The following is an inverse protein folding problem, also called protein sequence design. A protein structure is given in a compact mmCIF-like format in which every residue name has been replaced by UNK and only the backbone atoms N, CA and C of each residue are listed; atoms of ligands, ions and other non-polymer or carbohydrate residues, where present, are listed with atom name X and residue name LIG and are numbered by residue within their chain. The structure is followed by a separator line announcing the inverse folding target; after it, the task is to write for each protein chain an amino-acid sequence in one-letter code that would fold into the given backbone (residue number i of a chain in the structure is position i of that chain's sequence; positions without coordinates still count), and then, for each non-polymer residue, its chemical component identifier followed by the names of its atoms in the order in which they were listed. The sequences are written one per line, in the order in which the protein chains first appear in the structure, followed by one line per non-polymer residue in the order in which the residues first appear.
data_IF_950818587792
#
_entry.id   IF_950818587792
#
_cell.length_a   1.000
_cell.length_b   1.000
_cell.length_c   1.000
_cell.angle_alpha   90.00
_cell.angle_beta   90.00
_cell.angle_gamma   90.00
#
_symmetry.space_group_name_H-M   'P 1'
#
loop_
_entity.id
_entity.type
_entity.pdbx_description
1 polymer ?
#
# COMPACT_ATOMS: atom_id res chain seq x y z
N UNK A 1 10.61 -2.70 -20.79
CA UNK A 1 9.89 -2.56 -21.54
C UNK A 1 9.53 -1.21 -21.99
N UNK A 2 8.74 -1.20 -23.50
CA UNK A 2 8.21 -0.08 -23.53
C UNK A 2 6.76 0.24 -22.93
N UNK A 3 6.75 1.58 -22.49
CA UNK A 3 5.41 1.75 -21.34
C UNK A 3 5.34 3.25 -21.82
N UNK A 4 3.92 3.48 -22.20
CA UNK A 4 3.08 4.53 -22.80
C UNK A 4 1.93 5.29 -20.95
N UNK A 5 2.50 6.14 -20.57
CA UNK A 5 1.61 7.23 -19.67
C UNK A 5 0.91 7.87 -20.33
N UNK A 6 -0.39 7.67 -20.07
CA UNK A 6 -1.41 8.63 -20.69
C UNK A 6 -1.72 9.83 -19.35
N UNK A 7 -1.75 10.76 -18.60
CA UNK A 7 -1.74 11.76 -18.15
C UNK A 7 -0.65 11.71 -17.49
N UNK A 8 0.33 13.59 -17.24
CA UNK A 8 1.74 13.64 -16.41
C UNK A 8 0.93 14.18 -15.33
N UNK A 9 -0.02 13.64 -14.57
CA UNK A 9 -0.09 14.29 -13.08
C UNK A 9 0.08 13.78 -12.11
N UNK A 10 0.41 14.03 -10.87
CA UNK A 10 1.02 13.63 -9.89
C UNK A 10 1.23 12.05 -9.54
N UNK A 11 0.53 11.14 -9.94
CA UNK A 11 0.41 9.70 -10.06
C UNK A 11 1.56 9.23 -11.04
N UNK A 12 1.47 9.77 -12.64
CA UNK A 12 1.96 9.69 -13.87
C UNK A 12 3.61 9.76 -13.58
N UNK A 13 3.32 11.36 -13.08
CA UNK A 13 4.62 11.66 -12.73
C UNK A 13 5.62 10.63 -12.27
N UNK A 14 4.94 10.34 -10.51
CA UNK A 14 5.44 9.37 -10.04
C UNK A 14 6.01 8.20 -10.43
N UNK A 15 5.24 7.25 -11.16
CA UNK A 15 5.21 6.20 -12.20
C UNK A 15 6.49 6.03 -12.97
N UNK A 16 6.25 7.33 -13.71
CA UNK A 16 7.66 7.52 -15.02
C UNK A 16 9.23 7.46 -13.96
N UNK A 17 8.73 8.22 -13.06
CA UNK A 17 9.87 8.77 -12.33
C UNK A 17 10.42 7.63 -11.86
N UNK A 18 9.89 6.58 -11.20
CA UNK A 18 9.96 4.89 -10.73
C UNK A 18 10.41 4.11 -11.61
N UNK A 19 9.36 4.02 -13.05
CA UNK A 19 10.23 2.91 -14.22
C UNK A 19 11.54 3.11 -14.93
N UNK A 20 11.26 4.53 -14.94
CA UNK A 20 12.54 4.91 -15.18
C UNK A 20 13.93 4.09 -14.81
N UNK A 21 13.56 4.71 -13.69
CA UNK A 21 15.04 4.59 -12.45
C UNK A 21 14.54 2.41 -12.83
N UNK A 22 14.08 2.14 -13.43
CA UNK A 22 14.18 0.61 -13.29
C UNK A 22 14.46 0.57 -14.95
N UNK A 23 15.07 1.05 -15.79
CA UNK A 23 15.37 0.97 -16.73
C UNK A 23 14.15 0.93 -18.36
N UNK A 24 13.23 1.39 -18.04
CA UNK A 24 12.17 1.14 -18.66
C UNK A 24 12.33 2.35 -19.90
N UNK A 25 11.60 2.14 -21.16
CA UNK A 25 11.33 3.72 -21.89
C UNK A 25 9.65 3.76 -21.55
N UNK A 26 9.86 5.21 -21.46
CA UNK A 26 8.78 5.60 -21.09
C UNK A 26 8.37 6.58 -21.87
N UNK A 27 6.81 6.74 -22.35
CA UNK A 27 6.51 8.11 -23.25
C UNK A 27 5.44 8.27 -22.97
N UNK A 28 5.06 9.66 -21.91
CA UNK A 28 4.46 10.40 -21.31
C UNK A 28 3.52 10.94 -22.27
N UNK A 29 2.18 11.04 -22.57
CA UNK A 29 1.05 11.31 -22.94
C UNK A 29 0.31 12.54 -22.39
N UNK A 30 0.13 14.27 -22.75
CA UNK A 30 -0.32 14.80 -21.46
C UNK A 30 -0.91 16.29 -22.85
N UNK A 31 -2.26 16.96 -22.15
CA UNK A 31 -2.55 17.87 -23.05
C UNK A 31 -1.65 19.15 -22.71
N UNK A 32 -0.86 19.08 -21.30
CA UNK A 32 -0.71 20.27 -20.21
C UNK A 32 1.20 19.94 -20.70
N UNK A 33 1.31 21.15 -22.07
CA UNK A 33 2.73 20.98 -22.44
C UNK A 33 3.94 21.70 -21.43
N UNK A 34 3.95 22.67 -20.60
CA UNK A 34 4.30 23.07 -19.33
C UNK A 34 5.11 21.10 -18.24
N UNK A 35 3.78 20.52 -18.06
CA UNK A 35 4.23 19.19 -17.83
C UNK A 35 5.09 18.54 -18.51
N UNK A 36 4.78 18.62 -19.52
CA UNK A 36 5.31 17.77 -20.40
C UNK A 36 7.01 18.18 -20.49
N UNK A 37 7.43 19.66 -20.93
CA UNK A 37 8.49 20.09 -20.91
C UNK A 37 8.96 19.72 -19.17
N UNK A 38 8.32 19.99 -18.11
CA UNK A 38 9.14 19.84 -16.64
C UNK A 38 9.58 17.80 -16.48
N UNK A 39 8.89 17.25 -16.97
CA UNK A 39 9.30 15.83 -17.64
C UNK A 39 10.23 15.67 -18.20
N UNK A 40 10.59 16.08 -19.44
CA UNK A 40 11.59 15.80 -19.91
C UNK A 40 12.56 16.40 -19.98
N UNK A 41 12.60 17.30 -19.16
CA UNK A 41 14.25 17.96 -18.86
C UNK A 41 14.33 17.48 -17.01
N UNK A 42 13.28 16.54 -16.34
CA UNK A 42 13.32 16.18 -14.79
C UNK A 42 13.85 14.69 -14.76
N UNK A 43 13.10 14.49 -15.78
CA UNK A 43 13.38 12.45 -16.16
C UNK A 43 13.37 11.94 -17.92
N UNK A 44 14.03 10.85 -17.63
CA UNK A 44 14.97 10.43 -18.81
C UNK A 44 13.43 9.48 -19.37
N UNK A 45 12.28 10.58 -20.60
CA UNK A 45 11.33 10.16 -20.75
C UNK A 45 11.20 10.67 -22.45
N UNK A 46 10.59 9.85 -23.40
CA UNK A 46 9.71 11.00 -24.19
C UNK A 46 8.57 11.47 -23.79
N UNK A 47 8.40 12.89 -24.61
CA UNK A 47 6.77 13.46 -24.00
C UNK A 47 5.88 13.93 -25.41
N UNK A 48 4.85 13.23 -25.65
CA UNK A 48 4.16 13.55 -26.74
C UNK A 48 2.92 14.64 -26.26
N UNK A 49 2.52 15.66 -26.76
CA UNK A 49 1.60 16.86 -26.58
C UNK A 49 0.43 16.55 -27.03
N UNK A 50 -0.95 16.18 -26.76
CA UNK A 50 -1.97 15.74 -26.82
C UNK A 50 -2.99 14.88 -26.41
N UNK A 51 -3.95 14.92 -26.88
CA UNK A 51 -5.12 13.59 -26.00
C UNK A 51 -4.76 12.78 -26.23
N UNK A 52 -4.78 11.89 -24.89
CA UNK A 52 -4.77 10.37 -25.42
C UNK A 52 -5.51 9.46 -25.72
N UNK A 53 -7.08 9.98 -25.85
CA UNK A 53 -8.08 8.88 -26.84
C UNK A 53 -7.79 9.12 -28.50
N UNK A 54 -6.74 10.39 -28.56
CA UNK A 54 -6.63 11.25 -30.19
C UNK A 54 -6.40 9.18 -31.00
N UNK A 55 -5.94 8.62 -31.92
CA UNK A 55 -5.50 7.78 -32.32
C UNK A 55 -4.11 8.18 -33.51
N UNK A 56 -3.81 9.86 -33.80
CA UNK A 56 -2.76 10.20 -34.03
C UNK A 56 -1.99 10.18 -32.95
N UNK A 57 -1.87 10.62 -32.04
CA UNK A 57 -1.31 10.90 -30.69
C UNK A 57 -1.04 9.72 -30.32
N UNK A 58 -1.59 8.61 -30.08
CA UNK A 58 -1.58 7.03 -29.78
C UNK A 58 -0.61 6.24 -30.79
N UNK A 59 -0.43 6.75 -32.59
CA UNK A 59 0.47 6.17 -33.03
C UNK A 59 1.94 6.88 -32.94
N UNK A 60 1.60 8.33 -32.74
CA UNK A 60 3.20 9.27 -32.55
C UNK A 60 3.68 8.51 -31.01
N UNK A 61 3.10 8.18 -30.39
CA UNK A 61 3.63 8.03 -29.11
C UNK A 61 4.39 5.97 -29.25
N UNK A 62 3.90 6.13 -30.50
CA UNK A 62 4.68 4.51 -30.09
C UNK A 62 3.54 3.21 -30.08
N UNK A 63 2.11 3.29 -30.10
CA UNK A 63 1.20 2.47 -29.23
C UNK A 63 1.28 0.91 -29.76
N UNK A 64 1.69 1.04 -31.25
CA UNK A 64 2.10 -0.75 -31.88
C UNK A 64 3.05 -1.41 -31.56
N UNK A 65 4.43 -0.82 -30.92
CA UNK A 65 5.35 -1.48 -29.93
C UNK A 65 4.89 -1.06 -29.16
N UNK A 66 3.89 -0.81 -28.29
CA UNK A 66 3.56 -0.90 -26.84
C UNK A 66 3.79 -2.13 -25.91
N UNK A 67 4.21 -2.11 -25.18
CA UNK A 67 4.06 -3.38 -24.02
C UNK A 67 2.73 -3.18 -22.74
N UNK A 68 3.19 -1.80 -22.77
CA UNK A 68 1.49 -1.79 -21.39
C UNK A 68 1.47 -0.11 -21.55
N UNK A 69 0.06 -0.05 -21.75
CA UNK A 69 -0.12 1.46 -21.52
C UNK A 69 -1.14 1.84 -20.56
N UNK A 70 -0.54 2.48 -20.16
CA UNK A 70 -1.18 3.38 -18.13
C UNK A 70 -1.99 4.65 -18.56
N UNK A 71 -3.33 4.64 -18.62
CA UNK A 71 -4.17 5.43 -18.32
C UNK A 71 -4.61 5.93 -17.26
N UNK A 72 -4.39 7.44 -17.02
CA UNK A 72 -4.63 8.07 -15.53
C UNK A 72 -4.81 9.64 -15.30
N UNK A 73 -5.51 9.82 -16.97
CA UNK A 73 -6.08 10.89 -17.09
C UNK A 73 -7.36 11.18 -15.88
N UNK A 74 -7.97 12.41 -15.73
CA UNK A 74 -9.00 13.09 -14.42
C UNK A 74 -10.17 12.03 -14.93
N UNK A 75 -10.91 11.87 -16.05
CA UNK A 75 -12.13 10.83 -16.62
C UNK A 75 -11.91 9.44 -16.72
N UNK A 76 -12.51 8.94 -15.92
CA UNK A 76 -12.91 7.80 -15.88
C UNK A 76 -13.08 6.95 -17.68
N UNK A 77 -14.19 7.66 -17.89
CA UNK A 77 -14.59 7.36 -19.40
C UNK A 77 -13.27 6.96 -20.41
N UNK A 78 -12.65 8.93 -20.33
CA UNK A 78 -11.26 8.67 -21.02
C UNK A 78 -10.22 8.04 -20.91
N UNK A 79 -10.36 7.37 -19.76
CA UNK A 79 -9.21 6.38 -19.57
C UNK A 79 -9.62 4.88 -20.08
N UNK A 80 -10.87 4.46 -20.21
CA UNK A 80 -11.44 3.37 -20.73
C UNK A 80 -11.37 3.56 -22.26
N UNK A 81 -11.70 4.70 -23.04
CA UNK A 81 -11.83 4.76 -24.21
C UNK A 81 -9.92 4.88 -24.72
N UNK A 82 -9.77 5.31 -24.13
CA UNK A 82 -7.91 5.00 -24.28
C UNK A 82 -6.91 3.84 -24.35
N UNK A 83 -7.71 3.44 -23.21
CA UNK A 83 -7.06 1.84 -23.24
C UNK A 83 -7.54 1.04 -24.20
N UNK A 84 -9.15 0.88 -24.43
CA UNK A 84 -9.83 0.41 -25.85
C UNK A 84 -8.97 0.65 -26.96
N UNK A 85 -8.49 1.81 -27.52
CA UNK A 85 -8.45 2.33 -28.53
C UNK A 85 -6.53 2.02 -28.68
N UNK A 86 -5.93 1.82 -27.64
CA UNK A 86 -4.51 1.39 -27.45
C UNK A 86 -4.68 -0.14 -27.57
N UNK A 87 -5.27 -1.13 -27.52
CA UNK A 87 -5.30 -2.06 -27.61
C UNK A 87 -5.71 -2.93 -28.88
N UNK A 88 -6.74 -2.20 -29.25
CA UNK A 88 -6.87 -2.10 -30.75
C UNK A 88 -5.67 -1.77 -31.79
N UNK A 89 -5.06 -0.53 -31.33
CA UNK A 89 -4.00 -0.31 -32.30
C UNK A 89 -2.64 -1.25 -32.04
N UNK A 90 -2.38 -1.86 -31.25
CA UNK A 90 -1.11 -3.11 -30.91
C UNK A 90 -0.93 -3.26 -29.77
N UNK A 91 -1.06 -2.32 -28.24
CA UNK A 91 -0.43 -2.51 -27.44
C UNK A 91 -1.14 -3.75 -26.77
N UNK A 92 0.30 -4.49 -26.13
CA UNK A 92 0.08 -5.79 -25.54
C UNK A 92 -0.65 -5.55 -24.32
N UNK A 93 -0.82 -5.05 -23.75
CA UNK A 93 -1.01 -4.58 -22.02
C UNK A 93 -1.77 -3.20 -21.53
N UNK A 94 -3.14 -2.72 -21.14
CA UNK A 94 -3.58 -1.47 -20.56
C UNK A 94 -3.78 -1.78 -19.32
N UNK A 95 -3.81 -0.48 -18.71
CA UNK A 95 -4.30 -0.43 -17.23
C UNK A 95 -5.07 1.06 -17.52
N UNK A 96 -6.32 1.08 -17.27
CA UNK A 96 -7.01 1.73 -16.89
C UNK A 96 -7.34 2.77 -15.28
N UNK A 97 -7.18 3.19 -14.99
CA UNK A 97 -7.59 4.58 -13.65
C UNK A 97 -9.02 4.52 -13.59
N UNK A 98 -9.90 3.75 -12.96
CA UNK A 98 -11.45 3.96 -12.39
C UNK A 98 -11.75 3.91 -11.22
N UNK A 99 -12.06 5.29 -11.16
CA UNK A 99 -12.00 5.94 -9.51
C UNK A 99 -13.74 5.89 -8.99
N UNK A 100 -14.95 6.13 -9.65
CA UNK A 100 -16.08 6.24 -9.66
C UNK A 100 -16.93 4.82 -9.47
N UNK A 101 -17.43 5.13 -8.02
CA UNK A 101 -18.23 3.92 -7.64
C UNK A 101 -19.10 3.32 -8.56
N UNK A 102 -20.20 3.95 -9.47
CA UNK A 102 -20.54 3.57 -10.53
C UNK A 102 -20.03 2.65 -11.42
N UNK A 103 -18.71 2.98 -11.55
CA UNK A 103 -18.13 1.52 -12.71
C UNK A 103 -17.63 0.64 -11.98
N UNK A 104 -17.43 0.95 -11.06
CA UNK A 104 -16.56 -0.33 -10.02
C UNK A 104 -17.52 -2.14 -9.67
N UNK A 105 -18.66 -1.94 -10.15
CA UNK A 105 -19.13 -3.02 -10.35
C UNK A 105 -19.20 -3.82 -11.97
N UNK A 106 -19.35 -2.27 -12.59
CA UNK A 106 -20.00 -2.64 -13.72
C UNK A 106 -18.05 -3.18 -15.09
N UNK A 107 -17.59 -2.54 -14.32
CA UNK A 107 -16.04 -2.65 -14.87
C UNK A 107 -15.71 -4.24 -14.92
N UNK A 108 -15.87 -4.86 -14.05
CA UNK A 108 -15.63 -6.53 -13.68
C UNK A 108 -15.74 -7.17 -14.69
N UNK A 109 -17.38 -7.04 -15.54
CA UNK A 109 -18.25 -7.56 -16.75
C UNK A 109 -17.44 -7.11 -18.01
N UNK A 110 -17.23 -5.69 -18.17
CA UNK A 110 -16.91 -5.52 -19.48
C UNK A 110 -15.01 -5.29 -20.01
N UNK A 111 -14.38 -5.73 -18.20
CA UNK A 111 -13.05 -5.46 -18.82
C UNK A 111 -11.97 -6.15 -20.17
N UNK A 112 -12.67 -7.43 -20.06
CA UNK A 112 -12.17 -8.26 -21.31
C UNK A 112 -12.54 -7.83 -22.36
N UNK A 113 -13.73 -6.98 -22.69
CA UNK A 113 -14.60 -6.40 -24.58
C UNK A 113 -13.69 -4.91 -24.31
N UNK A 114 -13.22 -4.37 -23.21
CA UNK A 114 -11.96 -3.46 -23.14
C UNK A 114 -10.99 -3.33 -23.58
N UNK A 115 -10.46 -4.68 -23.28
CA UNK A 115 -8.94 -5.20 -23.37
C UNK A 115 -8.68 -4.84 -22.15
N UNK A 116 -8.59 -4.90 -21.47
CA UNK A 116 -7.89 -4.31 -19.92
C UNK A 116 -7.43 -5.71 -19.60
N UNK A 117 -6.16 -5.50 -19.29
CA UNK A 117 -5.22 -6.52 -18.50
C UNK A 117 -5.70 -6.03 -16.62
N UNK A 118 -5.34 -5.12 -16.38
CA UNK A 118 -6.01 -4.23 -15.08
C UNK A 118 -6.33 -3.46 -15.31
N UNK A 119 -7.23 -2.72 -14.22
CA UNK A 119 -8.33 -1.77 -13.61
C UNK A 119 -7.73 -1.12 -12.48
N UNK A 120 -7.17 0.14 -12.18
CA UNK A 120 -7.11 0.26 -10.60
C UNK A 120 -8.06 1.31 -9.64
N UNK A 121 -8.00 1.56 -8.60
CA UNK A 121 -8.96 2.34 -8.16
C UNK A 121 -8.00 2.68 -6.89
N UNK A 122 -7.25 4.03 -7.16
CA UNK A 122 -6.47 4.54 -6.09
C UNK A 122 -7.35 4.92 -4.63
N UNK A 123 -8.79 5.28 -4.92
CA UNK A 123 -9.35 5.52 -3.00
C UNK A 123 -9.65 4.12 -2.27
N UNK A 124 -10.17 3.29 -3.63
CA UNK A 124 -10.26 1.82 -3.00
C UNK A 124 -8.87 1.38 -2.45
N UNK A 125 -8.24 1.37 -2.99
CA UNK A 125 -6.68 0.84 -2.74
C UNK A 125 -6.31 1.69 -1.43
N UNK A 126 -6.25 2.58 -1.24
CA UNK A 126 -6.35 3.61 0.10
C UNK A 126 -6.79 3.33 0.76
N UNK A 127 -8.46 2.72 1.02
CA UNK A 127 -9.28 2.76 1.98
C UNK A 127 -8.91 1.39 2.28
N UNK A 128 -8.80 0.34 1.72
CA UNK A 128 -8.19 -0.88 1.85
C UNK A 128 -7.12 -0.98 2.82
N UNK A 129 -6.39 0.12 2.90
CA UNK A 129 -5.22 0.07 3.35
C UNK A 129 -5.23 0.70 4.84
N UNK A 130 -6.64 1.73 4.91
CA UNK A 130 -6.78 2.48 5.81
C UNK A 130 -7.89 1.08 6.69
N UNK A 131 -8.50 0.59 6.32
CA UNK A 131 -9.34 -0.49 6.66
C UNK A 131 -8.96 -1.57 7.57
N UNK A 132 -7.67 -1.90 7.19
CA UNK A 132 -6.35 -2.80 7.33
C UNK A 132 -6.19 -2.43 8.94
N UNK A 133 -5.77 -0.74 9.45
CA UNK A 133 -5.06 -0.42 10.07
C UNK A 133 -6.49 -0.22 11.26
N UNK A 134 -7.79 0.30 10.76
CA UNK A 134 -8.71 -0.36 11.67
C UNK A 134 -8.70 -1.87 12.51
N UNK A 135 -8.15 -3.11 11.79
CA UNK A 135 -8.22 -4.42 12.31
C UNK A 135 -6.99 -4.42 13.10
N UNK A 136 -5.98 -3.19 12.91
CA UNK A 136 -4.45 -3.55 14.05
C UNK A 136 -4.12 -2.04 14.16
N UNK A 137 -5.14 -1.51 15.41
CA UNK A 137 -4.83 -0.12 15.92
C UNK A 137 -3.86 -0.12 16.29
N UNK A 138 -2.89 -0.83 16.54
CA UNK A 138 -1.53 -0.72 17.28
C UNK A 138 -0.56 -0.68 16.35
N UNK A 139 -0.43 -0.90 15.31
CA UNK A 139 0.18 -1.19 13.93
C UNK A 139 0.30 0.40 13.09
N UNK A 140 1.31 0.64 12.79
CA UNK A 140 1.73 1.79 12.31
C UNK A 140 1.07 1.75 10.68
N UNK A 141 1.86 0.42 10.24
CA UNK A 141 1.57 -0.29 9.22
C UNK A 141 0.88 -1.50 9.23
N UNK A 142 0.15 -1.67 7.91
CA UNK A 142 0.02 -2.69 7.80
C UNK A 142 -0.06 -3.73 6.40
N UNK A 143 1.10 -4.25 5.69
CA UNK A 143 1.22 -4.86 4.61
C UNK A 143 0.87 -6.35 4.16
N UNK A 144 0.52 -6.74 3.00
CA UNK A 144 -0.68 -8.41 2.92
C UNK A 144 -0.10 -9.01 2.12
N UNK A 145 0.03 -10.42 2.00
CA UNK A 145 0.95 -10.98 1.58
C UNK A 145 0.23 -12.77 0.91
N UNK A 146 0.38 -13.38 0.45
CA UNK A 146 -0.30 -14.83 0.15
C UNK A 146 -1.85 -14.33 0.03
N UNK A 147 -2.15 -13.84 -0.98
CA UNK A 147 -4.19 -13.68 -0.66
C UNK A 147 -4.57 -13.03 0.46
N UNK A 148 -4.20 -12.25 1.02
CA UNK A 148 -4.43 -11.67 3.02
C UNK A 148 -4.17 -12.59 3.79
N UNK A 149 -3.37 -13.93 3.70
CA UNK A 149 -3.18 -15.00 5.09
C UNK A 149 -2.15 -14.60 6.03
N UNK A 150 -0.92 -13.90 5.31
CA UNK A 150 0.27 -13.01 6.49
C UNK A 150 0.15 -11.71 6.01
N UNK A 151 0.39 -10.76 7.20
CA UNK A 151 0.47 -10.02 7.62
C UNK A 151 1.85 -9.18 7.76
N UNK A 152 2.43 -8.19 7.19
CA UNK A 152 3.35 -7.80 7.91
C UNK A 152 3.04 -6.23 8.77
N UNK A 153 3.01 -6.08 10.00
CA UNK A 153 2.70 -5.20 10.60
C UNK A 153 4.33 -4.29 11.05
N UNK A 154 3.74 -2.98 11.30
CA UNK A 154 4.84 -2.26 11.64
C UNK A 154 4.55 -1.48 12.79
N UNK A 155 5.59 -1.72 14.12
CA UNK A 155 5.00 -1.49 15.40
C UNK A 155 5.59 -0.53 15.91
N UNK A 156 5.58 0.61 16.93
CA UNK A 156 6.40 0.97 17.42
C UNK A 156 6.48 0.57 19.04
N UNK A 157 7.47 0.44 19.53
CA UNK A 157 7.61 -0.01 20.60
C UNK A 157 7.87 0.67 22.04
N UNK A 158 6.58 1.03 22.51
CA UNK A 158 6.07 2.36 23.77
C UNK A 158 7.29 1.94 24.59
N UNK A 159 7.42 2.96 25.82
CA UNK A 159 8.50 3.07 26.99
C UNK A 159 7.88 2.02 27.84
N UNK A 160 8.69 1.39 28.45
CA UNK A 160 8.36 0.04 29.73
C UNK A 160 7.41 -0.93 28.50
N UNK A 161 7.63 -1.26 27.67
CA UNK A 161 7.24 -2.47 26.62
C UNK A 161 7.39 -3.29 27.13
N UNK A 162 7.28 -4.77 27.10
CA UNK A 162 7.70 -6.28 27.49
C UNK A 162 8.97 -6.25 26.57
N UNK A 163 8.64 -5.60 25.58
CA UNK A 163 9.62 -5.75 24.09
C UNK A 163 10.96 -5.01 24.49
N UNK A 164 10.72 -4.32 25.80
CA UNK A 164 12.18 -3.72 25.68
C UNK A 164 13.24 -4.16 26.39
N UNK A 165 14.67 -3.78 26.03
CA UNK A 165 15.76 -5.09 26.33
C UNK A 165 15.69 -5.96 25.92
N UNK A 166 14.75 -6.76 25.60
CA UNK A 166 14.53 -8.02 24.98
C UNK A 166 15.34 -8.45 23.61
N UNK A 167 16.33 -9.57 23.25
CA UNK A 167 16.39 -10.61 22.27
C UNK A 167 15.76 -10.99 21.89
N UNK A 168 15.38 -10.84 20.04
CA UNK A 168 14.90 -11.33 19.34
C UNK A 168 14.37 -12.66 19.78
N UNK A 169 15.71 -13.46 19.66
CA UNK A 169 15.35 -15.07 19.99
C UNK A 169 14.41 -15.88 21.35
N UNK A 170 14.54 -14.59 22.06
CA UNK A 170 13.40 -14.97 23.33
C UNK A 170 11.81 -14.80 23.03
N UNK A 171 11.44 -13.59 22.14
CA UNK A 171 10.24 -13.55 21.74
C UNK A 171 8.93 -15.00 21.93
N UNK A 172 9.63 -15.77 20.89
CA UNK A 172 8.95 -16.98 21.06
C UNK A 172 8.38 -17.49 22.59
N UNK A 173 9.68 -17.67 22.88
CA UNK A 173 9.46 -18.80 24.19
C UNK A 173 8.54 -18.09 25.42
N UNK A 174 8.76 -16.45 25.28
CA UNK A 174 8.34 -16.01 26.82
C UNK A 174 6.98 -16.04 26.04
N UNK A 175 6.39 -15.05 25.16
CA UNK A 175 5.47 -15.24 24.14
C UNK A 175 4.44 -16.26 23.96
N UNK A 176 5.16 -17.06 23.83
CA UNK A 176 4.76 -18.45 23.03
C UNK A 176 4.02 -18.23 21.32
N UNK A 177 4.31 -17.15 20.95
CA UNK A 177 3.97 -16.70 19.54
C UNK A 177 5.00 -17.29 18.49
N UNK A 178 4.25 -17.08 17.28
CA UNK A 178 4.85 -17.82 16.27
C UNK A 178 5.50 -16.23 15.04
N UNK A 179 5.09 -15.39 15.46
CA UNK A 179 5.70 -13.75 14.65
C UNK A 179 6.93 -13.77 14.43
N UNK A 180 7.07 -13.09 13.38
CA UNK A 180 8.88 -13.37 13.07
C UNK A 180 9.12 -11.67 12.88
N UNK A 181 10.45 -11.44 13.61
CA UNK A 181 10.71 -9.93 13.22
C UNK A 181 11.44 -9.73 12.49
N UNK A 182 11.15 -9.06 11.08
CA UNK A 182 11.94 -9.29 9.88
C UNK A 182 12.40 -7.93 9.85
N UNK A 183 12.16 -6.78 10.18
CA UNK A 183 13.37 -5.44 9.85
C UNK A 183 12.80 -4.45 11.48
N UNK A 184 14.03 -3.61 11.82
CA UNK A 184 13.79 -2.99 12.57
C UNK A 184 14.59 -1.86 12.47
N UNK A 185 13.68 -0.69 12.62
CA UNK A 185 13.84 1.22 12.71
C UNK A 185 14.23 1.71 13.52
N UNK A 186 15.67 2.25 14.32
CA UNK A 186 16.27 3.09 15.35
C UNK A 186 16.67 4.00 14.57
N UNK A 187 16.46 5.04 14.85
CA UNK A 187 17.32 6.42 14.92
C UNK A 187 17.57 6.33 13.74
N UNK A 188 16.50 6.25 12.54
CA UNK A 188 16.42 6.55 10.66
C UNK A 188 17.69 5.68 10.41
N UNK A 189 18.17 4.29 11.16
CA UNK A 189 19.06 3.23 10.45
C UNK A 189 18.16 2.17 10.05
N UNK A 190 18.33 1.29 9.24
CA UNK A 190 17.17 0.31 9.25
C UNK A 190 17.97 -0.89 9.49
N UNK A 191 17.44 -2.16 10.06
CA UNK A 191 18.17 -3.14 10.45
C UNK A 191 17.42 -4.73 9.74
N UNK A 192 18.10 -5.54 9.02
CA UNK A 192 17.31 -6.87 9.20
C UNK A 192 18.11 -7.90 10.40
N UNK A 193 17.58 -7.64 11.63
CA UNK A 193 17.90 -8.14 12.61
C UNK A 193 18.39 -9.62 12.75
N UNK A 194 19.47 -9.95 13.39
CA UNK A 194 19.30 -11.60 13.68
C UNK A 194 18.53 -12.34 14.96
N UNK A 195 19.07 -13.21 15.63
CA UNK A 195 18.19 -13.74 16.70
C UNK A 195 18.80 -12.77 17.48
N UNK A 196 19.93 -12.69 17.75
CA UNK A 196 20.49 -12.13 19.07
C UNK A 196 20.61 -10.46 19.15
N UNK A 197 19.88 -9.75 17.82
CA UNK A 197 19.17 -8.12 17.96
C UNK A 197 18.63 -7.77 19.30
N UNK A 198 18.79 -6.78 19.90
CA UNK A 198 17.91 -6.23 21.31
C UNK A 198 17.21 -5.33 20.59
N UNK A 199 15.95 -5.43 21.06
CA UNK A 199 14.89 -4.31 20.79
C UNK A 199 15.27 -3.52 22.21
N UNK A 200 14.31 -2.35 22.01
CA UNK A 200 14.46 -0.87 22.57
C UNK A 200 13.53 0.11 22.38
N UNK A 201 13.10 0.56 23.19
CA UNK A 201 11.83 1.24 23.64
C UNK A 201 12.38 2.48 22.32
N UNK A 202 11.23 3.04 21.45
CA UNK A 202 11.23 3.68 20.30
C UNK A 202 11.69 3.43 18.90
N UNK A 203 12.02 1.73 19.12
CA UNK A 203 12.36 1.25 18.01
C UNK A 203 10.82 1.00 17.07
N UNK A 204 10.80 1.16 15.54
CA UNK A 204 9.61 0.88 14.92
C UNK A 204 10.29 -0.89 14.43
N UNK A 205 9.15 -1.69 14.74
CA UNK A 205 9.55 -2.97 14.44
C UNK A 205 8.49 -3.77 13.44
N UNK A 206 8.92 -4.11 12.55
CA UNK A 206 8.24 -5.18 11.29
C UNK A 206 8.01 -6.56 11.99
N UNK A 207 6.91 -6.83 11.96
CA UNK A 207 6.55 -8.44 12.48
C UNK A 207 6.07 -9.13 10.99
N UNK A 208 6.34 -10.11 10.45
CA UNK A 208 5.74 -11.21 9.92
C UNK A 208 4.79 -12.12 10.54
N UNK A 209 3.34 -12.01 10.37
CA UNK A 209 2.50 -12.92 11.07
C UNK A 209 1.28 -13.12 10.38
N UNK A 210 0.38 -14.18 10.52
CA UNK A 210 -1.30 -14.41 10.16
C UNK A 210 -1.81 -13.16 10.85
N UNK A 211 -3.22 -12.90 10.77
CA UNK A 211 -3.72 -12.22 11.41
C UNK A 211 -4.30 -12.50 12.81
N UNK A 212 -4.18 -13.85 12.95
CA UNK A 212 -4.59 -14.28 14.13
C UNK A 212 -3.40 -14.44 15.16
N UNK A 213 -2.32 -15.03 14.90
CA UNK A 213 -0.86 -14.48 15.63
C UNK A 213 -0.67 -13.44 15.84
N UNK A 214 -1.09 -12.60 14.98
CA UNK A 214 -1.10 -10.82 15.82
C UNK A 214 -1.20 -10.16 16.53
N UNK A 215 -2.73 -10.57 16.57
CA UNK A 215 -3.62 -9.98 17.20
C UNK A 215 -3.41 -11.12 18.44
N UNK A 216 -3.33 -12.16 18.71
CA UNK A 216 -2.36 -12.87 20.00
C UNK A 216 -1.35 -12.54 20.75
N UNK A 217 -0.82 -11.49 19.89
CA UNK A 217 0.84 -11.66 20.23
C UNK A 217 0.64 -9.65 20.92
N UNK A 218 -0.16 -8.91 19.90
CA UNK A 218 -0.23 -8.21 20.74
C UNK A 218 -0.94 -7.97 22.07
N UNK A 219 -1.98 -8.35 22.45
CA UNK A 219 -2.41 -8.87 23.98
C UNK A 219 -1.75 -9.40 24.67
N UNK A 220 -0.86 -10.38 24.48
CA UNK A 220 0.49 -10.84 25.65
C UNK A 220 1.63 -9.96 25.80
N UNK A 221 1.81 -9.01 24.65
CA UNK A 221 2.53 -7.85 25.18
C UNK A 221 2.15 -6.88 25.86
N UNK A 222 0.52 -7.22 26.08
CA UNK A 222 0.18 -6.10 26.84
C UNK A 222 -0.93 -4.98 25.88
N UNK A 223 -1.21 -4.78 24.60
CA UNK A 223 -1.54 -4.17 24.18
C UNK A 223 -3.24 -4.92 23.90
N UNK A 224 -3.73 -4.36 24.37
CA UNK A 224 -5.40 -4.64 24.53
C UNK A 224 -6.14 -4.22 23.20
N UNK A 225 -6.06 -5.39 22.36
CA UNK A 225 -6.83 -5.06 21.14
C UNK A 225 -7.96 -4.16 21.61
N UNK A 226 -8.14 -3.16 22.10
CA UNK A 226 -9.02 -1.77 21.63
C UNK A 226 -9.70 -2.15 19.95
N UNK A 227 -10.84 -2.93 19.71
CA UNK A 227 -11.35 -3.55 18.96
C UNK A 227 -11.89 -1.79 18.44
N UNK A 228 -11.61 -1.19 17.60
CA UNK A 228 -12.53 -0.11 16.41
C UNK A 228 -13.76 -0.63 16.11
N UNK A 229 -14.77 0.42 17.07
CA UNK A 229 -16.17 0.00 16.61
C UNK A 229 -16.82 1.35 16.04
N UNK A 230 -16.52 2.67 16.57
CA UNK A 230 -16.93 3.53 16.29
C UNK A 230 -15.70 4.85 15.72
N UNK A 231 -15.72 4.98 14.53
CA UNK A 231 -15.00 5.88 13.53
C UNK A 231 -15.41 7.18 13.35
N UNK A 232 -14.71 8.12 13.55
CA UNK A 232 -15.27 9.40 13.26
C UNK A 232 -14.42 9.77 12.13
N UNK A 233 -15.04 10.04 10.63
CA UNK A 233 -14.28 10.47 9.53
C UNK A 233 -14.45 12.03 9.07
N UNK A 234 -13.47 12.92 8.77
CA UNK A 234 -13.65 14.27 8.14
C UNK A 234 -13.07 14.08 6.90
N UNK A 235 -14.19 14.96 5.89
CA UNK A 235 -14.31 15.08 5.14
C UNK A 235 -14.96 13.81 3.98
N UNK A 236 -15.99 14.29 3.38
CA UNK A 236 -16.73 13.41 2.39
C UNK A 236 -15.97 12.98 1.29
N UNK A 237 -15.51 12.69 0.88
CA UNK A 237 -14.70 12.37 -0.88
C UNK A 237 -14.51 11.14 -0.83
N UNK A 238 -14.30 10.83 -1.71
CA UNK A 238 -14.54 9.43 -2.67
C UNK A 238 -13.53 8.25 -1.82
N UNK A 239 -12.24 8.42 -1.38
CA UNK A 239 -11.77 7.82 -0.08
C UNK A 239 -12.48 7.41 0.86
N UNK A 240 -13.47 8.16 1.34
CA UNK A 240 -14.36 8.30 2.49
C UNK A 240 -15.68 7.57 2.27
N UNK A 241 -16.02 7.34 1.25
CA UNK A 241 -16.81 6.60 0.82
C UNK A 241 -16.82 5.16 0.96
N UNK A 242 -15.54 4.86 0.02
CA UNK A 242 -14.97 3.00 0.43
C UNK A 242 -14.31 2.81 1.18
N UNK A 243 -13.72 3.68 2.29
CA UNK A 243 -13.34 3.15 3.77
C UNK A 243 -14.64 3.26 4.22
N UNK A 244 -15.86 3.76 4.48
CA UNK A 244 -17.22 3.56 5.58
C UNK A 244 -18.12 2.57 4.67
N UNK A 245 -17.36 2.01 3.51
CA UNK A 245 -18.24 0.68 2.98
C UNK A 245 -17.62 -0.37 3.61
N UNK A 246 -16.46 -0.58 3.44
CA UNK A 246 -15.38 -1.45 4.04
C UNK A 246 -15.95 -1.61 5.82
N UNK A 247 -15.56 -0.22 6.45
CA UNK A 247 -15.71 -0.63 7.78
C UNK A 247 -17.26 -0.85 8.08
N UNK A 248 -18.36 -0.56 7.46
CA UNK A 248 -19.76 -1.04 7.66
C UNK A 248 -19.28 -2.20 7.81
N UNK A 249 -19.54 -3.08 6.53
CA UNK A 249 -19.11 -4.26 6.12
C UNK A 249 -18.47 -5.33 7.35
N UNK A 250 -17.47 -4.42 7.88
CA UNK A 250 -16.90 -5.18 9.30
C UNK A 250 -17.82 -4.52 10.36
N UNK A 251 -18.97 -4.29 10.48
CA UNK A 251 -20.04 -3.99 11.40
C UNK A 251 -18.73 -2.64 12.53
N UNK A 252 -18.35 -1.98 12.25
CA UNK A 252 -17.98 -0.77 12.97
C UNK A 252 -18.59 0.39 12.20
N UNK A 253 -19.22 1.42 13.22
CA UNK A 253 -20.07 2.51 13.09
C UNK A 253 -19.34 3.70 12.38
N UNK A 254 -20.01 4.20 11.72
CA UNK A 254 -18.93 5.12 11.42
C UNK A 254 -19.87 6.34 10.90
N UNK A 255 -19.14 7.59 11.59
CA UNK A 255 -19.68 8.87 11.31
C UNK A 255 -18.69 9.86 10.61
N UNK A 256 -19.25 10.67 9.62
CA UNK A 256 -18.66 11.33 8.44
C UNK A 256 -19.44 12.74 8.68
N UNK A 257 -18.06 14.05 9.05
CA UNK A 257 -18.26 15.18 8.93
C UNK A 257 -18.20 15.84 7.45
N UNK A 258 -18.82 16.50 7.12
CA UNK A 258 -18.71 17.08 5.71
C UNK A 258 -19.45 18.37 5.56
N UNK A 259 -18.40 19.14 4.46
CA UNK A 259 -19.08 20.68 4.63
C UNK A 259 -19.84 21.01 3.42
N UNK A 260 -19.85 20.19 2.28
CA UNK A 260 -20.95 20.56 1.28
C UNK A 260 -21.94 19.73 1.36
N UNK A 261 -22.98 20.47 1.45
CA UNK A 261 -24.45 19.77 1.44
C UNK A 261 -24.67 18.94 0.32
N UNK A 262 -24.24 19.21 -0.74
CA UNK A 262 -24.80 17.87 -1.63
C UNK A 262 -23.95 16.90 -1.60
N UNK A 263 -22.91 16.89 -1.31
CA UNK A 263 -21.65 15.65 -0.91
C UNK A 263 -22.28 14.81 -0.02
N UNK A 264 -22.92 15.75 1.43
CA UNK A 264 -23.51 14.86 2.22
C UNK A 264 -24.77 14.16 2.12
N UNK A 265 -25.54 15.05 0.71
CA UNK A 265 -27.48 14.16 0.66
C UNK A 265 -26.79 12.62 -0.33
N UNK A 266 -25.64 13.44 -0.97
CA UNK A 266 -25.20 12.18 -1.92
C UNK A 266 -24.34 11.02 -1.55
N UNK A 267 -23.76 11.07 -0.07
CA UNK A 267 -23.16 10.29 1.18
C UNK A 267 -24.55 9.05 1.60
N UNK A 268 -25.41 10.40 1.86
CA UNK A 268 -26.44 9.98 2.79
C UNK A 268 -27.48 8.59 1.85
N UNK A 269 -27.51 8.81 0.52
CA UNK A 269 -28.07 7.89 -0.58
C UNK A 269 -26.87 6.69 -0.70
N UNK A 270 -25.37 6.56 -1.03
CA UNK A 270 -24.98 5.35 -1.24
C UNK A 270 -24.76 4.77 0.19
N UNK A 271 -24.38 5.59 1.42
CA UNK A 271 -24.47 4.98 2.87
C UNK A 271 -25.12 5.24 3.80
N UNK A 272 -26.68 4.43 3.44
CA UNK A 272 -27.45 4.50 4.74
C UNK A 272 -27.54 4.08 5.67
N UNK A 273 -26.58 3.50 6.01
CA UNK A 273 -26.26 2.91 8.05
C UNK A 273 -24.83 4.06 8.37
N UNK A 274 -24.28 4.82 7.79
CA UNK A 274 -23.38 5.71 7.95
C UNK A 274 -23.83 7.38 8.67
N UNK A 275 -23.81 7.48 9.40
CA UNK A 275 -24.58 8.84 10.09
C UNK A 275 -23.09 10.67 9.32
N UNK A 276 -24.15 11.00 8.50
CA UNK A 276 -23.63 12.11 8.12
C UNK A 276 -24.15 13.12 8.04
N UNK A 277 -22.92 14.16 9.24
CA UNK A 277 -22.96 15.47 9.65
C UNK A 277 -22.81 16.72 8.53
N UNK A 278 -23.76 17.19 8.18
CA UNK A 278 -23.36 18.75 7.57
C UNK A 278 -22.76 19.60 8.88
N UNK A 279 -21.21 19.94 8.25
CA UNK A 279 -20.72 21.03 9.06
C UNK A 279 -18.66 20.76 8.28
N UNK A 280 -18.83 22.01 9.09
CA UNK A 280 -16.57 22.43 8.94
C UNK A 280 -16.13 21.52 9.99
N UNK A 281 -15.41 20.11 9.81
CA UNK A 281 -14.83 19.44 10.70
C UNK A 281 -13.57 20.11 11.16
N UNK A 282 -13.26 21.45 10.64
CA UNK A 282 -12.65 22.76 11.96
C UNK A 282 -13.06 22.97 12.73
N UNK A 283 -14.48 23.10 12.93
CA UNK A 283 -15.21 23.69 13.89
C UNK A 283 -14.89 23.13 15.50
N UNK A 284 -14.46 23.62 16.26
CA UNK A 284 -13.84 22.80 17.25
C UNK A 284 -15.73 22.26 17.98
N UNK A 285 -16.45 23.42 18.46
CA UNK A 285 -17.53 23.18 18.71
C UNK A 285 -18.60 21.89 18.48
N UNK A 286 -18.35 22.18 16.90
CA UNK A 286 -19.10 20.57 16.43
C UNK A 286 -18.48 20.07 16.26
N UNK A 287 -17.25 19.31 16.79
CA UNK A 287 -16.71 18.21 17.02
C UNK A 287 -16.84 17.69 18.34
N UNK A 288 -17.28 18.81 19.14
CA UNK A 288 -17.46 18.01 20.85
C UNK A 288 -19.12 18.04 20.33
N UNK A 289 -19.56 18.60 20.33
CA UNK A 289 -21.41 18.07 19.90
C UNK A 289 -21.69 16.37 19.53
N UNK A 290 -20.47 16.74 18.28
CA UNK A 290 -20.47 15.46 17.74
C UNK A 290 -19.26 14.12 18.69
N UNK A 291 -18.89 14.60 19.66
CA UNK A 291 -18.91 13.30 20.69
C UNK A 291 -17.40 13.06 20.15
N UNK A 292 -16.34 13.65 19.31
CA UNK A 292 -15.28 13.28 19.08
C UNK A 292 -14.42 12.07 20.14
N UNK A 293 -14.73 12.52 21.30
CA UNK A 293 -13.91 12.06 22.85
C UNK A 293 -14.24 10.69 22.41
N UNK A 294 -15.21 10.33 22.19
CA UNK A 294 -15.98 9.00 21.92
C UNK A 294 -15.56 7.89 20.95
N UNK A 295 -14.81 8.44 19.98
CA UNK A 295 -14.09 7.82 19.09
C UNK A 295 -13.17 7.03 19.26
N UNK A 296 -13.46 5.63 18.67
CA UNK A 296 -11.86 5.07 18.42
C UNK A 296 -10.77 5.13 17.84
N UNK A 297 -11.61 5.75 16.56
CA UNK A 297 -10.82 6.04 15.88
C UNK A 297 -11.27 7.13 14.93
N UNK A 298 -10.13 8.79 14.57
CA UNK A 298 -10.40 9.64 13.84
C UNK A 298 -9.69 9.39 12.38
N UNK A 299 -10.47 9.37 11.44
CA UNK A 299 -9.89 9.73 10.10
C UNK A 299 -9.29 10.98 9.79
N UNK A 300 -8.81 12.03 9.19
CA UNK A 300 -8.64 13.40 8.62
C UNK A 300 -8.37 12.99 7.09
N UNK A 301 -9.56 13.02 6.01
CA UNK A 301 -9.49 12.92 4.46
C UNK A 301 -10.15 13.62 3.80
N UNK A 302 -9.94 15.13 4.40
CA UNK A 302 -10.21 16.22 3.75
C UNK A 302 -9.37 16.27 2.31
N UNK A 303 -9.73 17.49 1.86
CA UNK A 303 -9.40 18.31 0.32
C UNK A 303 -7.59 18.31 0.62
N UNK A 304 -7.16 19.09 1.85
CA UNK A 304 -6.50 20.04 2.11
C UNK A 304 -5.32 19.10 3.25
N UNK A 305 -4.31 19.05 2.45
CA UNK A 305 -2.82 18.24 3.28
C UNK A 305 -2.90 19.07 5.10
N UNK A 306 -3.12 20.15 4.76
CA UNK A 306 -2.69 20.92 6.12
C UNK A 306 -3.54 20.62 7.26
N UNK A 307 -5.43 20.76 6.77
CA UNK A 307 -6.35 20.77 7.32
C UNK A 307 -6.55 19.25 7.83
N UNK A 308 -6.00 18.25 7.78
CA UNK A 308 -5.68 17.04 7.63
C UNK A 308 -4.30 16.99 8.74
N UNK A 309 -3.44 17.38 8.97
CA UNK A 309 -2.72 17.19 10.00
C UNK A 309 -2.95 18.04 10.63
N UNK A 310 -3.78 19.32 11.18
CA UNK A 310 -4.23 20.13 12.08
C UNK A 310 -5.29 19.23 13.12
N UNK A 311 -5.73 18.73 11.81
CA UNK A 311 -6.97 17.78 12.73
C UNK A 311 -6.84 16.56 13.02
N UNK A 312 -6.09 15.83 12.95
CA UNK A 312 -5.32 14.68 13.39
C UNK A 312 -4.28 15.27 14.48
N UNK A 313 -3.41 16.26 14.65
CA UNK A 313 -2.98 16.64 15.64
C UNK A 313 -3.85 17.18 17.12
N UNK A 314 -4.87 17.55 16.52
CA UNK A 314 -6.24 18.13 17.81
C UNK A 314 -7.40 16.51 18.33
N UNK A 315 -6.92 15.43 17.35
CA UNK A 315 -7.89 14.42 17.47
C UNK A 315 -6.54 13.47 18.67
N UNK A 316 -5.72 13.25 18.02
CA UNK A 316 -4.72 13.06 19.48
C UNK A 316 -4.27 13.77 20.69
N UNK A 317 -4.65 15.10 20.76
CA UNK A 317 -4.88 15.49 21.66
C UNK A 317 -6.04 15.12 22.53
N UNK A 318 -7.05 15.42 22.00
CA UNK A 318 -8.06 15.62 22.56
C UNK A 318 -8.51 13.60 23.03
N UNK A 319 -8.11 12.57 22.24
CA UNK A 319 -8.50 11.43 22.40
C UNK A 319 -7.30 10.51 21.67
N UNK A 320 -6.34 10.45 23.14
CA UNK A 320 -4.98 9.69 22.81
C UNK A 320 -5.39 8.62 22.65
N UNK A 321 -5.95 7.88 23.07
CA UNK A 321 -6.08 6.03 22.82
C UNK A 321 -6.81 5.88 21.51
N UNK A 322 -7.11 7.18 20.96
CA UNK A 322 -8.06 6.87 19.23
C UNK A 322 -6.47 6.31 18.47
N UNK A 323 -7.38 5.74 17.70
CA UNK A 323 -6.48 5.81 16.31
C UNK A 323 -6.76 6.78 15.69
N UNK A 324 -5.48 7.49 15.40
CA UNK A 324 -5.52 8.56 14.07
C UNK A 324 -4.73 8.26 12.74
N UNK A 325 -5.49 8.78 11.82
CA UNK A 325 -5.14 8.13 10.41
C UNK A 325 -5.12 9.66 9.47
N UNK A 326 -3.91 9.83 9.20
CA UNK A 326 -3.49 11.52 8.20
C UNK A 326 -3.62 11.02 6.68
N UNK A 327 -4.33 11.62 5.64
CA UNK A 327 -3.89 11.78 4.46
C UNK A 327 -3.51 12.58 4.08
N UNK A 328 -2.30 12.25 3.42
CA UNK A 328 -1.50 13.27 2.73
C UNK A 328 -1.39 12.95 1.57
N UNK A 329 -1.27 14.14 0.60
CA UNK A 329 -0.91 13.99 -0.95
C UNK A 329 0.10 14.35 -1.27
N UNK A 330 1.38 15.03 -1.05
CA UNK A 330 1.85 15.91 -0.84
C UNK A 330 3.07 15.69 0.14
N UNK A 331 4.44 14.98 -0.40
CA UNK A 331 5.59 14.56 0.21
C UNK A 331 6.72 15.57 0.51
N UNK A 332 6.80 16.55 0.55
CA UNK A 332 7.82 17.62 0.40
C UNK A 332 8.26 17.50 1.73
N UNK A 333 7.80 17.34 2.88
CA UNK A 333 8.08 17.33 4.43
C UNK A 333 7.73 16.11 5.45
N UNK A 334 8.30 14.97 4.35
CA UNK A 334 8.34 13.56 5.62
C UNK A 334 9.12 13.80 6.75
N UNK A 335 9.89 13.91 6.62
CA UNK A 335 10.95 14.38 8.26
C UNK A 335 10.30 14.97 9.11
N UNK A 336 9.74 16.37 9.10
CA UNK A 336 8.69 16.99 9.68
C UNK A 336 7.04 15.91 9.90
N UNK A 337 6.93 15.78 9.21
CA UNK A 337 5.35 15.11 9.46
C UNK A 337 5.74 13.47 10.34
N UNK A 338 7.11 13.31 10.19
CA UNK A 338 7.30 12.00 11.00
C UNK A 338 7.54 12.31 12.30
N UNK A 339 7.62 13.20 12.68
CA UNK A 339 8.13 13.81 13.89
C UNK A 339 7.02 14.49 14.91
N UNK A 340 5.64 14.62 14.32
CA UNK A 340 4.66 15.18 14.44
C UNK A 340 3.63 14.03 14.89
N UNK A 341 2.84 14.49 16.08
CA UNK A 341 1.97 13.20 16.91
C UNK A 341 0.53 13.36 15.81
N UNK A 342 0.44 12.51 14.67
CA UNK A 342 -0.49 12.30 13.69
C UNK A 342 -1.13 11.27 13.09
N UNK A 343 -0.38 10.49 13.97
CA UNK A 343 -0.82 9.19 14.03
C UNK A 343 -0.43 8.44 12.41
N UNK A 344 -0.83 7.17 11.99
CA UNK A 344 -0.74 6.61 10.54
C UNK A 344 -1.05 7.82 9.58
N UNK A 345 0.00 7.81 8.64
CA UNK A 345 -0.01 8.46 7.38
C UNK A 345 -0.70 7.57 6.22
N UNK A 346 -1.16 7.91 5.52
CA UNK A 346 -1.60 7.36 4.47
C UNK A 346 -1.27 8.61 3.35
N UNK A 347 -0.57 7.12 1.93
CA UNK A 347 -0.43 8.45 1.00
C UNK A 347 -0.92 7.65 -0.36
N UNK A 348 -1.92 8.37 -1.08
CA UNK A 348 -2.82 7.19 -1.81
C UNK A 348 -2.30 7.22 -3.20
N UNK A 349 -1.34 8.46 -3.14
CA UNK A 349 -0.17 8.72 -4.39
C UNK A 349 0.70 7.57 -4.55
N UNK A 350 1.47 7.17 -3.62
CA UNK A 350 2.38 5.68 -3.50
C UNK A 350 2.00 4.45 -3.61
N UNK A 351 0.66 4.59 -2.99
CA UNK A 351 -0.41 2.83 -2.58
C UNK A 351 -0.04 2.63 -4.48
N UNK A 352 -1.16 3.72 -5.33
CA UNK A 352 -1.48 3.52 -6.54
C UNK A 352 -0.24 3.47 -6.95
N UNK A 353 0.66 3.89 -7.34
CA UNK A 353 2.36 3.80 -8.14
C UNK A 353 2.72 2.51 -7.12
N UNK A 354 2.96 1.81 -6.30
CA UNK A 354 3.28 0.69 -5.64
C UNK A 354 2.50 -0.08 -6.52
N UNK A 355 0.99 -0.42 -6.21
CA UNK A 355 0.31 -1.65 -7.10
C UNK A 355 0.52 -1.51 -8.58
N UNK A 356 0.65 -0.57 -9.55
CA UNK A 356 1.31 -0.74 -10.79
C UNK A 356 2.67 -1.00 -10.87
N UNK A 357 3.33 -1.05 -10.05
CA UNK A 357 5.12 -1.19 -10.58
C UNK A 357 5.18 -2.72 -10.10
N UNK A 358 4.17 -3.31 -8.99
CA UNK A 358 3.63 -4.47 -8.86
C UNK A 358 3.61 -5.53 -9.91
N UNK A 359 2.74 -5.05 -11.02
CA UNK A 359 2.08 -5.38 -11.95
C UNK A 359 2.94 -5.39 -12.74
N UNK A 360 3.87 -4.32 -13.16
CA UNK A 360 4.75 -4.20 -14.37
C UNK A 360 6.14 -4.88 -14.09
N UNK A 361 6.48 -5.20 -12.64
CA UNK A 361 7.69 -6.08 -12.27
C UNK A 361 7.00 -7.54 -12.59
N UNK A 362 5.67 -8.25 -12.55
CA UNK A 362 4.83 -9.38 -12.45
C UNK A 362 4.95 -9.83 -14.45
N UNK A 363 4.58 -8.63 -14.75
CA UNK A 363 4.88 -8.85 -16.17
C UNK A 363 6.25 -9.21 -16.84
N UNK A 364 7.01 -8.22 -16.27
CA UNK A 364 8.68 -8.20 -17.15
C UNK A 364 8.86 -9.38 -17.03
N UNK A 365 8.65 -10.15 -15.35
CA UNK A 365 8.54 -11.69 -15.55
C UNK A 365 8.38 -12.86 -15.44
N UNK A 366 6.97 -12.54 -16.03
CA UNK A 366 6.30 -13.38 -16.47
C UNK A 366 6.66 -14.28 -17.42
N UNK A 367 8.03 -15.17 -17.76
CA UNK A 367 8.90 -15.52 -18.28
C UNK A 367 9.44 -16.07 -17.83
N UNK A 368 10.55 -15.92 -16.68
CA UNK A 368 11.64 -16.46 -15.76
C UNK A 368 10.90 -16.11 -14.50
N UNK A 369 10.16 -15.69 -13.93
CA UNK A 369 10.37 -15.01 -12.44
C UNK A 369 9.35 -15.50 -11.77
N UNK A 370 9.46 -16.03 -10.57
CA UNK A 370 8.78 -16.28 -9.39
C UNK A 370 8.06 -15.36 -8.75
N UNK A 371 8.56 -14.30 -8.91
CA UNK A 371 7.77 -13.44 -8.14
C UNK A 371 6.35 -12.89 -8.19
N UNK A 372 5.67 -12.91 -6.83
CA UNK A 372 4.27 -12.51 -6.96
C UNK A 372 3.88 -11.27 -6.76
N UNK A 373 4.68 -10.76 -5.67
CA UNK A 373 4.41 -9.50 -5.22
C UNK A 373 5.40 -8.83 -4.32
N UNK A 374 5.55 -7.57 -4.91
CA UNK A 374 6.90 -6.80 -3.51
C UNK A 374 6.30 -5.57 -2.93
N UNK A 375 6.23 -5.06 -1.69
CA UNK A 375 6.44 -4.66 -0.51
C UNK A 375 7.41 -3.68 -0.36
N UNK A 376 7.32 -2.30 -0.43
CA UNK A 376 8.66 -1.50 0.54
C UNK A 376 8.48 -1.55 2.07
N UNK A 377 8.97 -1.70 2.91
CA UNK A 377 9.20 -1.71 3.95
C UNK A 377 10.28 -1.12 4.83
N UNK A 378 10.12 -0.40 6.25
CA UNK A 378 10.83 0.32 6.98
C UNK A 378 11.27 1.34 5.49
N UNK A 379 10.99 2.30 5.51
CA UNK A 379 11.49 3.37 5.16
C UNK A 379 11.81 3.60 3.55
N UNK A 380 11.39 2.30 2.75
CA UNK A 380 11.96 1.80 1.27
C UNK A 380 13.02 1.79 1.16
N UNK A 381 13.64 1.56 2.76
CA UNK A 381 15.56 0.75 2.45
C UNK A 381 14.82 -1.04 2.40
N UNK A 382 14.14 -1.47 2.73
CA UNK A 382 14.10 -2.81 2.92
C UNK A 382 12.68 -3.56 1.88
N UNK A 383 13.06 -4.46 0.86
CA UNK A 383 11.62 -5.43 0.49
C UNK A 383 11.37 -6.21 1.13
N UNK A 384 10.05 -6.65 0.97
CA UNK A 384 9.72 -7.58 1.51
C UNK A 384 8.97 -8.10 -0.55
N UNK A 385 9.48 -9.62 -0.73
CA UNK A 385 9.23 -10.01 -1.74
C UNK A 385 8.43 -11.63 -1.61
N UNK A 386 7.50 -11.90 -2.46
CA UNK A 386 6.72 -12.82 -2.13
C UNK A 386 6.40 -13.89 -3.71
N UNK A 387 7.19 -14.71 -3.65
CA UNK A 387 7.62 -15.88 -4.61
C UNK A 387 6.45 -17.20 -4.72
N UNK A 388 6.06 -17.34 -5.42
CA UNK A 388 5.77 -18.58 -5.78
C UNK A 388 6.32 -19.37 -6.61
N UNK A 389 6.51 -20.56 -5.81
CA UNK A 389 7.53 -21.60 -6.49
C UNK A 389 7.46 -22.80 -7.48
N UNK A 390 7.89 -22.44 -8.75
CA UNK A 390 7.78 -23.47 -10.16
C UNK A 390 9.04 -24.49 -9.55
N UNK A 391 8.84 -25.02 -11.22
CA UNK A 391 9.87 -26.17 -11.08
C UNK A 391 11.35 -26.20 -10.74
N UNK A 392 11.44 -24.70 -11.46
CA UNK A 392 13.10 -24.20 -11.97
C UNK A 392 13.93 -23.04 -10.60
N UNK A 393 13.80 -23.72 -9.70
CA UNK A 393 14.45 -23.63 -8.39
C UNK A 393 15.91 -24.20 -7.96
N UNK A 394 16.66 -23.33 -7.81
CA UNK A 394 18.23 -24.38 -7.65
C UNK A 394 18.40 -24.22 -5.76
N UNK A 395 17.43 -24.15 -4.98
CA UNK A 395 17.51 -23.55 -3.53
C UNK A 395 16.60 -24.80 -2.78
N UNK A 396 15.40 -25.60 -4.63
CA UNK A 396 14.58 -26.26 -3.27
C UNK A 396 15.26 -27.93 -2.77
N UNK A 397 13.90 -28.19 -1.56
CA UNK A 397 14.79 -29.15 -0.84
C UNK A 397 15.89 -29.45 -0.11
N UNK A 398 16.73 -28.01 -0.19
CA UNK A 398 17.87 -27.51 0.45
C UNK A 398 17.27 -27.12 1.94
N UNK A 399 18.17 -27.57 3.22
CA UNK A 399 17.36 -27.26 4.46
C UNK A 399 17.82 -25.67 4.31
N UNK A 400 16.76 -24.57 5.64
CA UNK A 400 17.17 -23.43 5.00
C UNK A 400 18.65 -23.11 5.99
N UNK A 401 18.72 -23.71 6.91
CA UNK A 401 20.29 -23.53 7.52
C UNK A 401 21.29 -23.70 6.42
N UNK A 402 21.41 -24.74 5.41
CA UNK A 402 22.41 -24.83 4.68
C UNK A 402 22.85 -23.61 3.85
N UNK A 403 21.74 -22.77 3.32
CA UNK A 403 21.51 -21.65 2.51
C UNK A 403 22.51 -20.42 2.78
N UNK A 404 23.34 -20.50 1.95
CA UNK A 404 23.89 -19.32 2.18
C UNK A 404 23.49 -17.77 1.59
N UNK A 405 22.49 -17.30 2.47
CA UNK A 405 21.91 -16.40 2.19
C UNK A 405 22.41 -14.93 1.84
N UNK A 406 22.39 -13.92 0.47
CA UNK A 406 23.29 -12.74 0.91
C UNK A 406 22.76 -11.99 2.27
N UNK A 407 23.76 -11.09 2.73
CA UNK A 407 23.78 -10.41 3.78
C UNK A 407 22.48 -9.75 3.79
N UNK A 408 21.86 -9.06 4.71
CA UNK A 408 20.90 -8.18 4.80
C UNK A 408 19.24 -8.87 4.44
N UNK A 409 18.85 -10.59 4.12
CA UNK A 409 18.26 -11.33 3.42
C UNK A 409 17.79 -12.57 4.24
N UNK A 410 16.19 -12.75 4.62
CA UNK A 410 15.88 -13.58 5.53
C UNK A 410 14.76 -13.84 4.96
N UNK A 411 14.37 -15.07 4.96
CA UNK A 411 13.01 -15.93 4.48
C UNK A 411 11.78 -16.19 5.42
N UNK A 412 11.23 -14.88 5.75
CA UNK A 412 10.32 -14.56 6.92
C UNK A 412 9.17 -15.56 6.68
N UNK A 413 8.24 -16.03 5.69
CA UNK A 413 7.50 -17.32 5.80
C UNK A 413 7.14 -18.17 4.80
N UNK A 414 6.71 -19.35 5.11
CA UNK A 414 6.57 -20.03 3.80
C UNK A 414 4.59 -19.95 4.12
N UNK A 415 4.38 -20.34 2.99
CA UNK A 415 3.17 -20.98 2.74
C UNK A 415 2.67 -21.98 1.75
N UNK A 416 2.20 -23.36 2.20
CA UNK A 416 2.02 -24.81 1.86
C UNK A 416 0.83 -25.30 2.10
N UNK A 417 0.29 -25.69 0.71
CA UNK A 417 -0.93 -26.26 0.68
C UNK A 417 -2.03 -25.16 1.69
N UNK A 418 -1.92 -24.04 1.28
CA UNK A 418 -2.58 -23.14 2.17
C UNK A 418 -2.47 -22.71 3.61
N UNK A 419 -1.84 -23.61 3.88
CA UNK A 419 -1.29 -23.13 4.95
C UNK A 419 0.06 -22.36 5.41
N UNK A 420 0.31 -21.06 6.12
CA UNK A 420 1.51 -20.39 6.41
C UNK A 420 1.90 -20.16 7.17
N UNK A 421 3.06 -20.63 7.79
CA UNK A 421 3.93 -20.91 9.08
C UNK A 421 5.58 -20.38 8.71
N UNK A 422 6.13 -20.03 10.08
CA UNK A 422 7.10 -19.25 9.96
C UNK A 422 7.99 -20.14 9.93
N UNK A 423 9.24 -20.71 8.82
CA UNK A 423 10.11 -21.75 8.70
C UNK A 423 11.47 -21.43 9.45
N UNK A 424 11.84 -22.52 10.39
CA UNK A 424 12.70 -23.38 11.11
C UNK A 424 14.42 -23.05 10.27
N UNK A 425 15.12 -23.40 10.42
CA UNK A 425 16.63 -24.22 9.22
C UNK A 425 16.56 -25.27 9.32
N UNK A 426 15.36 -26.23 9.78
CA UNK A 426 15.29 -27.38 9.27
C UNK A 426 14.18 -27.71 8.16
N UNK A 427 13.61 -26.39 7.70
CA UNK A 427 12.64 -26.49 6.95
C UNK A 427 13.20 -26.75 5.66
N UNK A 428 12.43 -26.49 4.17
CA UNK A 428 12.70 -26.95 3.23
C UNK A 428 11.75 -25.87 2.30
N UNK A 429 12.17 -25.04 1.39
CA UNK A 429 11.19 -24.94 0.20
C UNK A 429 11.22 -25.49 -0.60
N UNK A 430 9.91 -25.90 -0.68
CA UNK A 430 9.19 -27.33 -2.32
C UNK A 430 8.44 -26.33 -3.54
N UNK A 431 8.39 -27.03 -4.21
CA UNK A 431 7.34 -26.72 -5.66
C UNK A 431 5.92 -26.81 -5.12
N UNK A 432 5.72 -25.51 -5.28
CA UNK A 432 4.09 -24.86 -4.63
C UNK A 432 4.15 -23.91 -3.31
N UNK A 433 5.09 -24.00 -3.11
CA UNK A 433 5.16 -22.77 -1.73
C UNK A 433 4.55 -21.51 -2.39
N UNK A 434 4.47 -20.86 -1.35
CA UNK A 434 4.69 -19.17 -2.00
C UNK A 434 5.66 -18.48 -0.63
N UNK A 435 6.77 -18.49 -0.79
CA UNK A 435 7.74 -17.88 0.03
C UNK A 435 7.64 -16.21 0.33
N UNK A 436 7.96 -15.24 1.47
CA UNK A 436 7.96 -14.61 1.86
C UNK A 436 9.35 -14.13 1.74
N UNK A 437 10.16 -13.23 1.30
CA UNK A 437 11.80 -12.81 1.77
C UNK A 437 11.76 -11.76 1.78
N UNK A 438 12.35 -11.38 2.96
CA UNK A 438 12.73 -9.84 3.13
C UNK A 438 14.55 -9.43 3.17
N UNK A 439 14.37 -8.39 2.63
CA UNK A 439 15.57 -8.05 1.79
C UNK A 439 16.25 -6.94 2.09
N UNK A 440 17.12 -6.59 2.17
CA UNK A 440 18.06 -4.96 1.82
C UNK A 440 18.27 -4.81 0.33
N UNK A 441 18.51 -6.03 -0.23
CA UNK A 441 18.96 -6.29 -1.60
C UNK A 441 18.08 -5.89 -2.63
N UNK A 442 18.85 -4.65 -3.69
CA UNK A 442 17.63 -4.30 -4.61
C UNK A 442 17.61 -5.39 -6.31
N UNK A 443 16.47 -5.31 -6.31
CA UNK A 443 16.38 -5.64 -8.15
C UNK A 443 16.48 -7.30 -8.04
N UNK A 444 15.76 -7.85 -7.01
CA UNK A 444 15.84 -9.52 -6.63
C UNK A 444 14.50 -9.96 -7.75
N UNK A 445 14.83 -10.34 -8.43
CA UNK A 445 13.20 -11.18 -9.60
C UNK A 445 13.46 -12.48 -9.32
N UNK A 446 14.59 -13.08 -8.86
CA UNK A 446 13.89 -14.38 -8.75
C UNK A 446 14.50 -15.07 -7.07
N UNK A 447 13.94 -16.02 -6.82
CA UNK A 447 14.49 -16.78 -5.95
C UNK A 447 16.10 -17.02 -5.54
N UNK A 448 16.13 -17.84 -5.99
CA UNK A 448 17.52 -18.11 -6.81
C UNK A 448 18.48 -16.84 -6.48
N UNK A 449 18.23 -15.65 -6.76
CA UNK A 449 19.26 -14.42 -6.45
C UNK A 449 19.57 -14.16 -5.05
N UNK A 450 18.72 -14.65 -3.86
CA UNK A 450 19.09 -14.55 -2.62
C UNK A 450 20.20 -15.16 -1.73
N UNK A 451 20.68 -16.41 -2.48
CA UNK A 451 21.82 -16.88 -2.15
C UNK A 451 23.39 -16.01 -2.72
N UNK A 452 24.12 -16.41 -2.16
CA UNK A 452 25.43 -16.28 -2.80
C UNK A 452 25.82 -17.41 -3.47
N UNK A 453 26.49 -16.89 -4.61
CA UNK A 453 26.56 -17.82 -5.74
C UNK A 453 27.67 -18.46 -5.87
#
# INVERSE_FOLDING_TARGET
MNIIIVGCGKVGWALSEQLTKENHSIVIIDTDEERLEEAGTTLDVMCVAGRGESVSVLKEAGVENCDLLIAMVASDELNLLTCLLAKRLGAKNTIARVRDPIYADAINIIKDDLGLSMHINPELAAANEIARLMLFPQAILVETFAKGRVEILKYKIPDKSPLDDLPIYQIHKIFSTSVFVCAVERNNEVFVPTGNFILRAGDAVSFVATAKVANEFFVKIGEEANKVKDVVIIGGGRLTYYVSKILIESNIHVKIIEADKARCDFLSELLPEAMIIHGDGTNNHLLHEERIEDADAVLSLTGSDEQNVLMSMYASQQVPDAKVVTKIKHFDFDDVLNGMNIGSIVYPKTITSDYILRYVRVMQNSWDSDMESLHHIASNKVEALEFRIREHCHILNIPLSELNTKEGTLIANITRDGKSFTPTGKDSIQVGDTVIVVTTQKGISRLDEIVES
#
